data_IF_945252722076
#
_entry.id   IF_945252722076
#
_cell.length_a   1.000
_cell.length_b   1.000
_cell.length_c   1.000
_cell.angle_alpha   90.00
_cell.angle_beta   90.00
_cell.angle_gamma   90.00
#
_symmetry.space_group_name_H-M   'P 1'
#
loop_
_entity.id
_entity.type
_entity.pdbx_description
1 polymer ?
#
# COMPACT_ATOMS: atom_id res chain seq x y z
N UNK A 1 -53.21 11.53 21.40
CA UNK A 1 -51.58 11.47 20.64
C UNK A 1 -50.76 10.64 21.82
N UNK A 2 -50.45 9.68 21.91
CA UNK A 2 -49.74 8.67 22.15
C UNK A 2 -48.34 9.31 22.59
N UNK A 3 -47.80 10.12 23.60
CA UNK A 3 -46.60 10.75 23.68
C UNK A 3 -45.41 9.06 23.96
N UNK A 4 -44.58 8.80 23.05
CA UNK A 4 -43.54 8.08 23.07
C UNK A 4 -42.99 8.35 24.14
N UNK A 5 -42.72 7.67 25.28
CA UNK A 5 -41.55 7.80 26.39
C UNK A 5 -40.89 7.61 25.77
N UNK A 6 -39.44 8.64 26.13
CA UNK A 6 -38.08 8.38 25.68
C UNK A 6 -36.98 7.22 26.18
N UNK A 7 -36.69 6.35 25.06
CA UNK A 7 -36.11 4.80 25.31
C UNK A 7 -34.53 5.17 26.66
N UNK A 8 -35.32 4.43 27.75
CA UNK A 8 -34.04 4.86 28.67
C UNK A 8 -32.28 4.69 28.27
N UNK A 9 -32.14 4.27 27.00
CA UNK A 9 -30.85 4.62 26.44
C UNK A 9 -30.94 5.34 25.25
N UNK A 10 -29.76 6.56 25.05
CA UNK A 10 -30.31 7.32 24.41
C UNK A 10 -28.72 7.12 23.16
N UNK A 11 -28.40 7.04 21.87
CA UNK A 11 -27.49 6.89 20.63
C UNK A 11 -25.61 7.42 21.59
N UNK A 12 -26.31 8.90 22.40
CA UNK A 12 -24.96 9.53 23.12
C UNK A 12 -24.44 7.98 24.02
N UNK A 13 -25.40 7.76 25.07
CA UNK A 13 -24.50 6.68 25.93
C UNK A 13 -24.01 5.29 25.59
N UNK A 14 -24.42 5.08 24.21
CA UNK A 14 -23.27 3.91 23.58
C UNK A 14 -22.60 4.35 22.49
N UNK A 15 -22.59 5.47 22.07
CA UNK A 15 -21.42 6.01 20.54
C UNK A 15 -20.78 6.75 20.92
N UNK A 16 -19.29 6.48 21.07
CA UNK A 16 -18.20 7.77 21.12
C UNK A 16 -18.18 8.83 19.59
N UNK A 17 -18.33 9.49 19.79
CA UNK A 17 -18.22 10.49 18.17
C UNK A 17 -16.07 10.60 18.14
N UNK A 18 -16.10 9.98 16.60
CA UNK A 18 -14.94 10.13 16.16
C UNK A 18 -14.46 11.68 16.46
N UNK A 19 -12.78 11.79 16.45
CA UNK A 19 -12.15 13.17 16.56
C UNK A 19 -13.18 14.10 15.28
N UNK A 20 -12.75 13.23 14.08
CA UNK A 20 -12.97 14.33 12.71
C UNK A 20 -14.42 14.61 13.28
N UNK A 21 -15.49 14.07 13.68
CA UNK A 21 -16.80 14.69 14.00
C UNK A 21 -16.86 15.39 14.84
N UNK A 22 -16.52 15.63 15.92
CA UNK A 22 -16.42 16.01 17.30
C UNK A 22 -15.80 17.69 16.45
N UNK A 23 -14.09 17.44 16.08
CA UNK A 23 -13.50 18.86 15.98
C UNK A 23 -13.71 19.82 14.39
N UNK A 24 -14.12 18.42 13.33
CA UNK A 24 -13.81 19.29 12.33
C UNK A 24 -15.01 19.42 10.90
N UNK A 25 -16.26 18.54 11.96
CA UNK A 25 -17.72 18.73 11.65
C UNK A 25 -17.74 17.76 10.27
N UNK A 26 -16.85 16.72 9.74
CA UNK A 26 -16.81 16.24 8.49
C UNK A 26 -16.15 14.91 8.72
N UNK A 27 -16.45 13.66 8.00
CA UNK A 27 -15.61 12.61 7.86
C UNK A 27 -15.03 13.05 6.52
N UNK A 28 -13.44 12.37 6.30
CA UNK A 28 -12.89 12.37 4.87
C UNK A 28 -13.46 11.01 4.47
N UNK A 29 -14.30 11.04 3.48
CA UNK A 29 -14.67 9.79 2.88
C UNK A 29 -14.06 8.96 1.92
N UNK A 30 -12.92 8.83 1.87
CA UNK A 30 -11.80 8.66 1.19
C UNK A 30 -10.42 8.69 1.50
N UNK A 31 -10.29 7.24 2.33
CA UNK A 31 -8.69 7.00 2.06
C UNK A 31 -7.96 6.94 0.64
N UNK A 32 -6.17 7.43 0.58
CA UNK A 32 -5.84 7.68 -0.17
C UNK A 32 -4.03 7.78 0.69
N UNK A 33 -3.55 6.31 -0.42
CA UNK A 33 -2.85 5.84 -0.43
C UNK A 33 -1.13 6.86 0.29
N UNK A 34 -1.25 8.33 -0.74
CA UNK A 34 -0.40 8.95 -0.20
C UNK A 34 -0.07 9.82 1.37
N UNK A 35 -1.34 9.83 1.68
CA UNK A 35 -1.76 10.47 3.54
C UNK A 35 -0.74 9.72 4.07
N UNK A 36 -0.34 8.41 3.97
CA UNK A 36 0.55 7.58 4.91
C UNK A 36 1.97 8.19 5.46
N UNK A 37 2.34 9.74 4.37
CA UNK A 37 3.86 10.48 4.67
C UNK A 37 3.60 11.49 5.24
N UNK A 38 1.96 11.83 5.91
CA UNK A 38 1.63 13.09 6.40
C UNK A 38 1.25 12.54 7.97
N UNK A 39 2.16 12.72 9.11
CA UNK A 39 1.86 12.52 10.69
C UNK A 39 0.52 13.17 10.88
N UNK A 40 0.09 14.12 9.80
CA UNK A 40 -1.13 14.86 10.77
C UNK A 40 -2.88 13.83 10.13
N UNK A 41 -2.37 13.10 8.87
CA UNK A 41 -3.65 12.22 8.21
C UNK A 41 -4.09 10.74 9.25
N UNK A 42 -4.81 10.63 8.65
CA UNK A 42 -5.56 9.25 9.21
C UNK A 42 -4.58 8.37 8.88
N UNK A 43 -4.62 8.01 7.77
CA UNK A 43 -4.06 7.15 6.83
C UNK A 43 -2.29 6.89 7.75
N UNK A 44 -1.63 7.35 8.03
CA UNK A 44 -0.50 7.46 8.89
C UNK A 44 -0.46 6.95 9.99
N UNK A 45 -1.27 7.08 11.19
CA UNK A 45 -1.87 6.52 12.19
C UNK A 45 -1.94 5.04 12.29
N UNK A 46 -1.26 3.58 11.82
CA UNK A 46 -1.44 2.28 12.05
C UNK A 46 -2.44 1.78 12.96
N UNK A 47 -2.11 2.01 14.28
CA UNK A 47 -3.23 1.97 15.55
C UNK A 47 -4.78 2.20 14.90
N UNK A 48 -4.68 3.25 15.20
CA UNK A 48 -5.79 3.96 14.32
C UNK A 48 -6.82 3.39 13.03
N UNK A 49 -5.86 3.88 12.35
CA UNK A 49 -5.85 3.27 10.60
C UNK A 49 -6.71 1.90 11.11
N UNK A 50 -5.98 0.75 11.78
CA UNK A 50 -6.78 -0.31 11.86
C UNK A 50 -7.84 -0.74 12.55
N UNK A 51 -8.13 -0.02 13.73
CA UNK A 51 -9.50 -0.03 14.88
C UNK A 51 -10.40 0.81 13.95
N UNK A 52 -10.26 1.32 12.83
CA UNK A 52 -11.71 1.91 12.12
C UNK A 52 -11.34 0.91 10.74
N UNK A 53 -10.28 -0.24 10.73
CA UNK A 53 -10.87 -0.86 9.49
C UNK A 53 -11.29 -2.13 10.05
N UNK A 54 -12.71 -2.54 9.11
CA UNK A 54 -13.23 -3.78 9.09
C UNK A 54 -12.28 -4.65 8.10
N UNK A 55 -12.32 -6.11 8.81
CA UNK A 55 -11.80 -6.84 8.02
C UNK A 55 -12.63 -7.58 7.55
N UNK A 56 -12.79 -7.12 6.07
CA UNK A 56 -13.37 -7.77 5.00
C UNK A 56 -12.84 -8.86 4.29
N UNK A 57 -13.84 -9.63 3.62
CA UNK A 57 -13.09 -11.05 3.03
C UNK A 57 -12.23 -10.53 2.13
N UNK A 58 -12.22 -9.45 1.29
CA UNK A 58 -11.56 -9.17 0.35
C UNK A 58 -9.59 -9.14 0.87
N UNK A 59 -10.04 -8.01 1.98
CA UNK A 59 -9.04 -7.86 2.75
C UNK A 59 -8.11 -8.84 3.27
N UNK A 60 -8.93 -10.15 3.56
CA UNK A 60 -8.34 -11.00 4.27
C UNK A 60 -7.52 -12.01 3.61
N UNK A 61 -8.27 -12.19 1.76
CA UNK A 61 -7.69 -12.65 0.94
C UNK A 61 -6.91 -11.60 0.15
N UNK A 62 -6.54 -10.60 0.46
CA UNK A 62 -5.37 -10.10 0.41
C UNK A 62 -3.88 -9.99 1.03
N UNK A 63 -4.39 -10.20 2.49
CA UNK A 63 -3.10 -10.31 3.48
C UNK A 63 -2.87 -11.99 3.30
N UNK A 64 -3.86 -12.79 3.04
CA UNK A 64 -3.67 -14.24 3.01
C UNK A 64 -2.52 -14.50 1.84
N UNK A 65 -2.33 -13.82 0.84
CA UNK A 65 -1.88 -13.64 -0.51
C UNK A 65 -0.49 -13.07 0.18
N UNK A 66 -0.41 -12.28 0.76
CA UNK A 66 0.54 -11.21 1.44
C UNK A 66 1.64 -12.02 1.69
N UNK A 67 1.04 -12.77 3.00
CA UNK A 67 1.29 -13.79 4.03
C UNK A 67 2.31 -15.15 3.06
N UNK A 68 1.46 -15.82 1.98
CA UNK A 68 1.92 -16.64 1.48
C UNK A 68 3.34 -16.47 0.27
N UNK A 69 2.76 -15.47 0.00
CA UNK A 69 4.25 -13.94 -0.87
C UNK A 69 5.29 -14.50 0.02
N UNK A 70 5.37 -13.36 1.20
CA UNK A 70 6.41 -13.41 2.21
C UNK A 70 7.06 -14.61 2.94
N UNK A 71 5.99 -15.61 2.81
CA UNK A 71 6.52 -17.13 2.95
C UNK A 71 7.15 -18.10 2.01
N UNK A 72 7.19 -17.55 0.62
CA UNK A 72 8.06 -17.95 -0.20
C UNK A 72 6.87 -19.50 -0.79
N UNK A 73 5.58 -19.46 0.30
CA UNK A 73 4.74 -20.21 -0.56
C UNK A 73 3.78 -19.82 -2.19
N UNK A 74 3.94 -18.47 -1.93
CA UNK A 74 3.35 -17.96 -3.46
C UNK A 74 4.53 -17.31 -4.03
N UNK A 75 5.63 -17.74 -5.41
CA UNK A 75 6.87 -17.33 -5.68
C UNK A 75 6.08 -15.59 -5.89
N UNK A 76 4.81 -15.22 -6.28
CA UNK A 76 5.33 -14.16 -6.88
C UNK A 76 4.87 -12.71 -5.74
N UNK A 77 6.13 -12.16 -6.24
CA UNK A 77 5.99 -11.15 -4.76
C UNK A 77 5.54 -9.56 -5.84
N UNK A 78 4.49 -9.88 -6.61
CA UNK A 78 3.51 -9.35 -7.23
C UNK A 78 2.40 -8.91 -6.47
N UNK A 79 1.95 -8.18 -6.12
CA UNK A 79 0.13 -8.05 -5.94
C UNK A 79 -0.66 -7.01 -7.01
N UNK A 80 -1.65 -7.55 -7.25
CA UNK A 80 -2.17 -6.32 -8.15
C UNK A 80 -4.01 -6.41 -7.94
N UNK A 81 -4.38 -5.08 -7.41
CA UNK A 81 -5.52 -5.16 -6.79
C UNK A 81 -6.50 -4.43 -8.18
N UNK A 82 -7.18 -5.20 -8.34
CA UNK A 82 -8.44 -4.71 -10.10
C UNK A 82 -9.90 -4.39 -8.83
N UNK A 83 -10.56 -3.43 -10.08
CA UNK A 83 -11.76 -3.02 -8.79
C UNK A 83 -12.44 -1.87 -9.34
N UNK A 84 -13.73 -1.50 -9.85
CA UNK A 84 -14.20 -0.61 -10.06
C UNK A 84 -13.73 0.55 -9.05
N UNK A 85 -13.84 2.19 -9.29
CA UNK A 85 -14.04 3.22 -8.17
C UNK A 85 -14.70 2.90 -6.87
N UNK A 86 -14.21 3.43 -6.01
CA UNK A 86 -15.16 2.94 -4.71
C UNK A 86 -15.15 1.49 -4.28
N UNK A 87 -14.19 0.11 -4.44
CA UNK A 87 -14.28 -1.10 -3.87
C UNK A 87 -13.32 -1.30 -3.20
N UNK A 88 -12.83 -0.01 -2.47
CA UNK A 88 -12.08 0.09 -1.15
C UNK A 88 -10.73 -0.34 -1.66
N UNK A 89 -9.88 -0.28 -2.75
CA UNK A 89 -8.29 -0.30 -3.24
C UNK A 89 -7.35 -0.01 -2.17
N UNK A 90 -7.26 1.27 -2.42
CA UNK A 90 -6.26 2.52 -1.80
C UNK A 90 -6.66 2.06 0.08
N UNK A 91 -7.93 1.78 0.22
CA UNK A 91 -8.12 1.11 1.55
C UNK A 91 -7.24 0.05 1.59
N UNK A 92 -7.21 -0.88 0.89
CA UNK A 92 -6.18 -2.35 1.08
C UNK A 92 -5.07 -1.84 1.06
N UNK A 93 -4.78 -1.31 -0.09
CA UNK A 93 -3.16 -0.80 -0.03
C UNK A 93 -2.67 -0.06 1.03
N UNK A 94 -2.97 0.97 1.72
CA UNK A 94 -3.17 1.23 2.87
C UNK A 94 -2.77 0.83 4.54
N UNK A 95 -3.67 -0.79 4.22
CA UNK A 95 -3.64 -1.82 5.01
C UNK A 95 -2.14 -2.52 4.87
N UNK A 96 -2.01 -2.75 3.69
CA UNK A 96 -0.67 -3.57 3.15
C UNK A 96 0.52 -2.56 3.08
N UNK A 97 0.43 -1.48 3.36
CA UNK A 97 1.72 -0.28 3.76
C UNK A 97 2.32 -0.70 5.31
N UNK A 98 1.11 -0.69 6.09
CA UNK A 98 0.83 -0.89 7.63
C UNK A 98 1.78 -2.23 7.90
N UNK A 99 1.54 -2.99 7.03
CA UNK A 99 2.25 -4.50 7.41
C UNK A 99 3.86 -4.74 6.95
N UNK A 100 4.04 -3.23 6.49
CA UNK A 100 5.64 -2.86 6.12
C UNK A 100 6.42 -1.69 7.14
N UNK A 101 5.51 -0.60 7.12
CA UNK A 101 5.66 0.17 8.08
C UNK A 101 5.92 -0.38 9.18
N UNK A 102 4.34 -0.89 9.90
CA UNK A 102 3.75 -0.78 11.54
C UNK A 102 3.62 -2.13 11.74
N UNK A 103 4.52 -3.37 10.97
CA UNK A 103 4.28 -5.27 11.59
C UNK A 103 3.59 -5.13 12.59
N UNK A 104 4.38 -4.54 13.74
CA UNK A 104 3.51 -4.90 15.05
C UNK A 104 2.27 -4.68 15.20
N UNK A 105 1.80 -3.27 14.67
CA UNK A 105 0.20 -3.19 14.50
C UNK A 105 -0.58 -3.76 13.59
N UNK A 106 -0.23 -4.58 12.50
CA UNK A 106 -0.64 -5.03 11.41
C UNK A 106 -1.02 -6.26 12.24
N UNK A 107 -0.24 -7.06 12.98
CA UNK A 107 0.06 -8.69 13.45
C UNK A 107 -1.18 -8.58 14.75
N UNK A 108 -0.98 -7.50 15.30
CA UNK A 108 -2.11 -7.04 16.22
C UNK A 108 -3.45 -7.59 16.01
N UNK A 109 -3.55 -6.69 14.88
CA UNK A 109 -5.08 -6.75 14.45
C UNK A 109 -5.40 -7.90 13.17
N UNK A 110 -4.38 -8.38 12.67
CA UNK A 110 -4.90 -9.77 11.85
C UNK A 110 -4.47 -11.08 12.12
N UNK A 111 -3.63 -11.23 13.40
CA UNK A 111 -3.77 -12.79 13.58
C UNK A 111 -4.47 -13.58 13.47
N UNK A 112 -5.89 -12.79 14.58
CA UNK A 112 -6.85 -13.93 14.91
C UNK A 112 -7.47 -14.01 13.40
N UNK A 113 -7.72 -13.19 12.36
CA UNK A 113 -8.44 -13.46 10.98
C UNK A 113 -7.30 -14.29 10.15
N UNK A 114 -6.48 -14.37 9.71
CA UNK A 114 -5.05 -15.06 9.25
C UNK A 114 -3.87 -15.60 10.00
N UNK A 115 -3.99 -17.01 10.02
CA UNK A 115 -3.16 -18.07 10.59
C UNK A 115 -1.91 -18.20 9.89
N UNK A 116 -0.93 -17.36 10.74
CA UNK A 116 0.18 -17.47 10.68
C UNK A 116 0.93 -16.39 10.06
N UNK A 117 0.19 -14.93 9.97
CA UNK A 117 0.29 -13.55 9.67
C UNK A 117 1.47 -12.66 10.30
N UNK A 118 1.52 -13.04 11.96
CA UNK A 118 2.80 -12.36 12.54
C UNK A 118 3.73 -12.71 12.09
N UNK A 119 4.07 -14.41 12.11
CA UNK A 119 5.22 -14.63 11.65
C UNK A 119 5.87 -14.65 10.01
N UNK A 120 4.93 -14.04 9.57
CA UNK A 120 5.35 -13.75 7.94
C UNK A 120 5.74 -12.30 8.08
N UNK A 121 5.19 -11.55 8.75
CA UNK A 121 5.98 -9.95 8.61
C UNK A 121 7.62 -10.09 8.77
N UNK A 122 7.70 -8.78 7.87
CA UNK A 122 8.93 -8.62 7.93
C UNK A 122 9.70 -7.75 9.35
N UNK A 123 10.83 -8.34 9.92
CA UNK A 123 10.97 -7.53 11.15
C UNK A 123 11.25 -5.73 10.98
N UNK A 124 12.00 -5.64 9.64
CA UNK A 124 12.56 -4.53 9.11
C UNK A 124 11.90 -4.44 7.68
N UNK A 125 11.22 -3.55 6.94
CA UNK A 125 10.72 -3.05 5.50
C UNK A 125 10.78 -1.41 5.30
N UNK A 126 11.49 -1.33 3.75
CA UNK A 126 11.08 0.15 3.48
C UNK A 126 9.73 0.03 2.35
N UNK A 127 8.83 0.34 3.21
CA UNK A 127 7.60 0.96 2.10
C UNK A 127 8.03 1.94 1.22
N UNK A 128 7.63 1.81 -0.06
CA UNK A 128 7.38 3.19 -0.93
C UNK A 128 6.45 3.25 -1.60
N UNK A 129 6.00 4.38 -1.29
CA UNK A 129 4.54 4.75 -1.58
C UNK A 129 4.89 5.61 -3.10
N UNK A 130 3.76 5.24 -4.25
CA UNK A 130 3.80 6.49 -5.13
C UNK A 130 2.47 6.47 -5.66
N UNK A 131 1.65 7.88 -5.43
CA UNK A 131 0.65 8.13 -6.19
C UNK A 131 0.86 8.87 -7.24
N UNK A 132 0.32 8.22 -8.32
CA UNK A 132 0.81 8.79 -9.67
C UNK A 132 0.11 9.93 -10.19
N UNK A 133 -0.96 10.55 -9.61
CA UNK A 133 -2.48 11.32 -9.98
C UNK A 133 -1.51 12.70 -9.20
N UNK A 134 -0.61 12.65 -7.95
CA UNK A 134 -0.43 13.67 -7.15
C UNK A 134 1.40 14.21 -7.79
N UNK A 135 2.10 13.25 -8.55
CA UNK A 135 3.22 13.53 -8.66
C UNK A 135 3.44 13.48 -9.93
N UNK A 136 4.59 14.09 -10.68
CA UNK A 136 4.95 14.55 -12.19
C UNK A 136 6.30 13.58 -12.62
N UNK A 137 5.69 12.40 -12.15
CA UNK A 137 7.30 11.51 -12.73
C UNK A 137 7.48 11.67 -13.77
N UNK A 138 8.88 11.70 -14.56
CA UNK A 138 8.78 11.13 -16.09
C UNK A 138 9.38 9.65 -16.13
N UNK A 139 9.95 8.79 -15.00
CA UNK A 139 9.52 7.52 -14.97
C UNK A 139 9.63 7.10 -13.72
N UNK A 140 8.78 5.63 -14.35
CA UNK A 140 8.44 5.17 -12.80
C UNK A 140 9.42 4.91 -11.63
N UNK A 141 10.77 4.48 -12.25
CA UNK A 141 12.00 4.26 -11.24
C UNK A 141 12.50 5.42 -10.75
N UNK A 142 12.39 6.97 -10.61
CA UNK A 142 12.47 8.05 -9.97
C UNK A 142 12.46 7.78 -8.63
N UNK A 143 11.20 7.68 -8.66
CA UNK A 143 10.34 7.77 -6.92
C UNK A 143 11.02 6.28 -6.09
N UNK A 144 10.98 5.22 -6.84
CA UNK A 144 12.02 4.43 -6.11
C UNK A 144 13.48 3.81 -6.31
N UNK A 145 14.08 4.71 -6.83
CA UNK A 145 15.59 4.95 -6.67
C UNK A 145 15.59 6.68 -5.72
N UNK A 146 14.58 7.36 -6.04
CA UNK A 146 14.79 8.47 -4.62
C UNK A 146 14.82 7.87 -3.37
N UNK A 147 13.70 6.68 -2.72
CA UNK A 147 13.60 6.17 -1.67
C UNK A 147 14.52 5.40 -1.14
N UNK A 148 14.83 5.09 -2.09
CA UNK A 148 16.70 4.16 -1.62
C UNK A 148 17.44 4.88 -1.55
N UNK A 149 18.14 6.03 -2.16
CA UNK A 149 19.23 7.14 -2.15
C UNK A 149 20.65 6.04 -2.95
N UNK A 150 19.81 6.10 -4.14
CA UNK A 150 19.70 4.88 -4.71
C UNK A 150 20.43 5.54 -6.35
N UNK A 151 21.41 5.91 -7.14
CA UNK A 151 22.13 6.68 -8.22
C UNK A 151 22.29 5.64 -8.99
N UNK A 152 20.92 5.20 -10.19
CA UNK A 152 21.22 4.28 -10.82
C UNK A 152 21.48 4.59 -12.25
N UNK A 153 22.13 5.83 -12.36
CA UNK A 153 22.89 6.41 -13.40
C UNK A 153 21.99 7.26 -14.38
N UNK A 154 22.69 7.31 -15.78
CA UNK A 154 22.06 8.23 -16.82
C UNK A 154 21.51 6.86 -18.14
N UNK A 155 20.19 7.27 -18.14
CA UNK A 155 19.80 5.85 -19.46
C UNK A 155 19.55 7.03 -20.89
N UNK A 156 20.35 6.33 -21.80
CA UNK A 156 19.87 7.78 -23.35
C UNK A 156 18.55 7.02 -23.31
N UNK A 157 17.77 7.81 -24.62
CA UNK A 157 16.89 7.76 -24.93
C UNK A 157 16.33 6.33 -25.30
N UNK A 158 15.54 5.56 -24.76
CA UNK A 158 15.24 3.97 -25.13
C UNK A 158 15.65 3.22 -23.78
N UNK A 159 16.77 3.68 -22.84
CA UNK A 159 17.35 3.13 -21.78
C UNK A 159 16.24 2.79 -20.25
N UNK A 160 16.85 1.76 -19.83
CA UNK A 160 16.08 1.52 -18.38
C UNK A 160 16.56 0.67 -17.53
N UNK A 161 16.44 0.89 -16.00
CA UNK A 161 17.42 0.02 -15.47
C UNK A 161 16.84 -1.27 -15.39
N UNK A 162 17.98 -2.15 -15.29
CA UNK A 162 18.08 -4.15 -15.31
C UNK A 162 17.69 -4.42 -14.09
N UNK A 163 17.47 -5.44 -14.24
CA UNK A 163 17.47 -6.27 -12.85
C UNK A 163 18.74 -6.12 -11.74
N UNK A 164 20.06 -5.96 -12.34
CA UNK A 164 20.71 -6.10 -11.50
C UNK A 164 20.78 -4.79 -10.79
N UNK A 165 20.72 -3.82 -11.79
CA UNK A 165 20.58 -1.87 -11.01
C UNK A 165 19.60 -2.65 -9.79
N UNK A 166 18.27 -2.82 -10.11
CA UNK A 166 17.30 -3.19 -8.97
C UNK A 166 17.72 -3.78 -7.60
N UNK A 167 18.28 -4.72 -8.10
CA UNK A 167 18.74 -5.90 -7.07
C UNK A 167 19.60 -4.69 -6.28
N UNK A 168 20.86 -4.66 -7.06
CA UNK A 168 22.04 -4.27 -6.43
C UNK A 168 21.49 -2.84 -5.34
N UNK A 169 20.13 -1.90 -5.89
CA UNK A 169 19.68 -0.79 -4.70
C UNK A 169 19.06 -1.41 -3.85
N UNK A 170 18.10 -2.50 -3.70
CA UNK A 170 17.78 -3.07 -3.02
C UNK A 170 18.26 -3.89 -1.84
N UNK A 171 19.97 -4.03 -2.42
CA UNK A 171 20.78 -5.17 -1.35
C UNK A 171 19.76 -6.22 -0.30
N UNK A 172 20.05 -6.34 0.56
CA UNK A 172 19.61 -7.17 1.55
C UNK A 172 18.42 -7.22 2.32
N UNK A 173 18.04 -5.75 1.55
CA UNK A 173 16.44 -4.98 2.51
C UNK A 173 15.50 -5.64 1.89
N UNK A 174 14.11 -5.46 2.39
CA UNK A 174 12.89 -5.51 2.37
C UNK A 174 12.31 -4.55 1.73
N UNK A 175 11.76 -4.52 0.12
CA UNK A 175 11.23 -3.22 0.09
C UNK A 175 9.99 -3.44 -0.21
N UNK A 176 9.28 -3.06 -0.04
CA UNK A 176 7.64 -2.51 -0.41
C UNK A 176 6.98 -1.60 -1.60
N UNK A 177 6.82 -1.62 -2.67
CA UNK A 177 6.96 -0.20 -3.69
C UNK A 177 5.33 -0.81 -3.96
N UNK A 178 5.07 0.34 -3.82
CA UNK A 178 3.19 0.69 -3.97
C UNK A 178 3.03 1.43 -4.36
N UNK A 179 2.07 1.36 -5.64
CA UNK A 179 1.63 2.53 -6.98
C UNK A 179 0.47 2.05 -7.30
N UNK A 180 0.29 3.33 -6.91
CA UNK A 180 -1.56 3.61 -6.80
C UNK A 180 -2.01 4.74 -8.34
N UNK A 181 -2.92 4.44 -8.42
CA UNK A 181 -3.29 4.78 -10.19
C UNK A 181 -2.28 4.96 -11.33
N UNK A 182 -1.62 3.30 -11.36
CA UNK A 182 -0.89 3.28 -12.36
C UNK A 182 -1.00 3.11 -14.08
N UNK A 183 -2.63 2.12 -14.09
CA UNK A 183 -2.72 2.52 -15.15
C UNK A 183 -3.53 3.80 -16.01
N UNK A 184 -3.76 4.83 -15.32
CA UNK A 184 -4.26 6.06 -15.90
C UNK A 184 -2.97 6.90 -15.78
N UNK A 185 -2.24 7.03 -15.32
CA UNK A 185 -0.96 7.48 -15.49
C UNK A 185 0.21 6.96 -16.78
N UNK A 186 -0.30 5.56 -17.03
CA UNK A 186 0.96 4.56 -18.00
C UNK A 186 0.47 5.43 -19.11
N UNK A 187 -1.03 5.09 -19.52
CA UNK A 187 -2.02 5.68 -20.51
C UNK A 187 -1.77 6.95 -21.30
N UNK A 188 -0.99 8.00 -20.24
CA UNK A 188 -0.70 9.28 -20.99
C UNK A 188 0.86 9.31 -21.17
N UNK A 189 1.20 8.22 -21.57
CA UNK A 189 2.79 8.02 -21.68
C UNK A 189 3.09 7.71 -23.30
N UNK A 190 3.58 8.26 -24.01
CA UNK A 190 4.04 8.12 -25.65
C UNK A 190 5.95 7.92 -25.74
N UNK A 191 5.88 7.26 -27.38
CA UNK A 191 7.15 7.09 -27.79
C UNK A 191 8.09 6.44 -26.87
N UNK A 192 9.38 6.93 -26.80
CA UNK A 192 10.20 6.01 -25.79
C UNK A 192 10.20 5.75 -24.35
N UNK A 193 9.66 6.87 -24.28
CA UNK A 193 9.09 7.10 -22.58
C UNK A 193 7.92 5.84 -22.09
N UNK A 194 7.13 5.81 -22.74
CA UNK A 194 6.54 4.84 -23.03
C UNK A 194 7.25 3.24 -22.96
N UNK A 195 7.72 3.01 -23.38
CA UNK A 195 8.49 1.77 -24.25
C UNK A 195 9.70 1.57 -22.74
N UNK A 196 10.28 2.70 -22.12
CA UNK A 196 10.99 2.31 -21.02
C UNK A 196 10.75 2.22 -19.80
N UNK A 197 9.24 2.75 -19.14
CA UNK A 197 8.81 2.66 -18.17
C UNK A 197 8.16 1.30 -18.63
N UNK A 198 7.67 0.37 -19.75
CA UNK A 198 7.48 -0.47 -19.45
C UNK A 198 8.00 -1.91 -19.90
N UNK A 199 9.69 -1.58 -19.72
CA UNK A 199 10.67 -2.25 -19.59
C UNK A 199 11.53 -2.07 -18.16
N UNK A 200 10.95 -0.91 -17.20
CA UNK A 200 11.24 -0.76 -16.05
C UNK A 200 10.79 -1.83 -15.33
N UNK A 201 9.19 -1.68 -15.61
CA UNK A 201 8.00 -2.15 -15.43
C UNK A 201 8.15 -4.19 -15.30
N UNK A 202 8.90 -4.80 -16.41
CA UNK A 202 9.70 -6.06 -16.60
C UNK A 202 10.48 -6.25 -15.31
N UNK A 203 11.41 -5.36 -15.82
CA UNK A 203 12.60 -5.72 -15.15
C UNK A 203 12.56 -5.91 -13.40
N UNK A 204 11.68 -4.99 -13.06
CA UNK A 204 11.49 -4.64 -11.39
C UNK A 204 10.52 -6.06 -11.39
N UNK A 205 9.15 -6.56 -12.05
CA UNK A 205 8.39 -8.00 -11.89
C UNK A 205 9.94 -9.22 -12.01
N UNK A 206 10.33 -9.35 -12.69
CA UNK A 206 11.61 -10.06 -12.81
C UNK A 206 12.20 -10.47 -11.83
N UNK A 207 12.62 -8.88 -11.27
CA UNK A 207 13.84 -8.93 -9.81
C UNK A 207 12.34 -10.04 -8.76
N UNK A 208 11.61 -9.67 -8.65
CA UNK A 208 10.80 -9.95 -7.72
C UNK A 208 10.42 -11.84 -7.52
N UNK A 209 10.78 -12.28 -8.45
CA UNK A 209 10.72 -13.63 -8.88
C UNK A 209 11.81 -14.46 -8.74
N UNK A 210 12.77 -13.60 -8.65
CA UNK A 210 14.38 -14.38 -9.16
C UNK A 210 14.99 -14.61 -7.47
N UNK A 211 14.44 -13.76 -6.82
CA UNK A 211 14.92 -14.15 -4.98
C UNK A 211 14.67 -15.30 -4.41
N UNK A 212 13.64 -16.14 -5.28
CA UNK A 212 13.80 -17.54 -4.76
C UNK A 212 14.38 -18.38 -5.12
N UNK A 213 14.96 -18.29 -6.22
CA UNK A 213 15.88 -19.17 -7.29
C UNK A 213 17.12 -19.79 -6.22
N UNK A 214 17.88 -19.22 -5.68
CA UNK A 214 19.46 -18.75 -5.05
C UNK A 214 19.27 -20.07 -3.49
#
# INVERSE_FOLDING_TARGET
MAETEPLPKTLDDTVTLSRELREDGQIDGQVKLYNVEDDDEFESDAELFFDRTLMTQGLREALTILRDSLTGDDPRGTHILYGPYGSGKSHQMVALYHCFDAPAAAADWASDSVDGFESALPDNATPITVAMQNEQYEYLWEPFFEALDYDPGTFESGGYPDMQTIQDAVGDETVAFFVDELEDWFDTLQGDRKSSNKAFLQSLLESTALSDLD
#
